data_IF_544775296873
#
_entry.id   IF_544775296873
#
_cell.length_a   1.000
_cell.length_b   1.000
_cell.length_c   1.000
_cell.angle_alpha   90.00
_cell.angle_beta   90.00
_cell.angle_gamma   90.00
#
_symmetry.space_group_name_H-M   'P 1'
#
loop_
_entity.id
_entity.type
_entity.pdbx_description
1 polymer ?
#
# COMPACT_ATOMS: atom_id res chain seq x y z
N UNK A 1 -79.54 -34.17 -29.40
CA UNK A 1 -79.22 -32.98 -29.52
C UNK A 1 -77.88 -33.08 -28.69
N UNK A 2 -76.93 -32.42 -28.62
CA UNK A 2 -75.29 -32.48 -28.37
C UNK A 2 -75.52 -31.97 -26.87
N UNK A 3 -74.53 -32.40 -25.85
CA UNK A 3 -74.64 -32.23 -24.48
C UNK A 3 -74.33 -31.17 -24.27
N UNK A 4 -74.89 -29.99 -24.26
CA UNK A 4 -74.44 -28.34 -23.48
C UNK A 4 -73.28 -28.75 -22.39
N UNK A 5 -73.73 -29.83 -21.84
CA UNK A 5 -72.98 -29.55 -20.25
C UNK A 5 -71.44 -30.31 -20.58
N UNK A 6 -71.15 -31.01 -22.08
CA UNK A 6 -69.46 -31.45 -22.24
C UNK A 6 -69.06 -30.33 -22.64
N UNK A 7 -69.66 -29.42 -23.60
CA UNK A 7 -68.71 -28.17 -24.48
C UNK A 7 -68.10 -27.13 -23.06
N UNK A 8 -69.22 -26.83 -21.77
CA UNK A 8 -68.67 -26.05 -20.88
C UNK A 8 -67.46 -26.62 -20.31
N UNK A 9 -67.35 -27.80 -19.67
CA UNK A 9 -66.13 -28.60 -19.11
C UNK A 9 -65.14 -28.70 -20.11
N UNK A 10 -65.31 -28.80 -21.43
CA UNK A 10 -63.70 -28.39 -22.19
C UNK A 10 -63.21 -27.12 -22.59
N UNK A 11 -64.62 -25.52 -22.11
CA UNK A 11 -64.15 -25.05 -22.38
C UNK A 11 -62.86 -24.52 -20.76
N UNK A 12 -63.75 -24.81 -19.28
CA UNK A 12 -63.13 -24.48 -18.42
C UNK A 12 -61.78 -25.04 -18.20
N UNK A 13 -60.91 -26.33 -18.66
CA UNK A 13 -60.05 -27.47 -18.74
C UNK A 13 -59.07 -26.08 -19.52
N UNK A 14 -60.00 -25.45 -20.83
CA UNK A 14 -59.17 -24.87 -21.84
C UNK A 14 -58.56 -23.55 -20.85
N UNK A 15 -59.27 -22.52 -20.41
CA UNK A 15 -59.07 -21.63 -19.44
C UNK A 15 -57.98 -21.61 -18.41
N UNK A 16 -58.37 -22.89 -17.95
CA UNK A 16 -57.51 -23.27 -16.44
C UNK A 16 -55.71 -23.29 -16.97
N UNK A 17 -55.73 -24.58 -18.08
CA UNK A 17 -54.42 -24.19 -19.30
C UNK A 17 -54.07 -23.10 -19.29
N UNK A 18 -54.53 -22.29 -20.06
CA UNK A 18 -54.26 -20.91 -20.28
C UNK A 18 -53.62 -20.72 -19.13
N UNK A 19 -54.07 -19.93 -17.95
CA UNK A 19 -54.20 -19.48 -16.74
C UNK A 19 -52.52 -19.94 -16.33
N UNK A 20 -52.68 -21.07 -16.34
CA UNK A 20 -51.29 -22.24 -15.59
C UNK A 20 -50.43 -21.47 -16.45
N UNK A 21 -50.29 -21.75 -18.06
CA UNK A 21 -49.53 -21.09 -18.59
C UNK A 21 -48.90 -19.46 -18.86
N UNK A 22 -49.99 -18.80 -18.06
CA UNK A 22 -49.53 -17.37 -17.96
C UNK A 22 -48.87 -16.95 -16.81
N UNK A 23 -49.31 -17.85 -15.91
CA UNK A 23 -48.51 -18.01 -14.32
C UNK A 23 -47.04 -18.28 -14.69
N UNK A 24 -46.85 -19.29 -15.14
CA UNK A 24 -45.52 -20.09 -15.71
C UNK A 24 -44.45 -19.17 -16.61
N UNK A 25 -44.94 -18.76 -17.43
CA UNK A 25 -44.39 -17.28 -18.31
C UNK A 25 -43.94 -16.19 -17.17
N UNK A 26 -45.25 -15.62 -16.09
CA UNK A 26 -44.59 -14.82 -15.33
C UNK A 26 -43.73 -14.96 -14.46
N UNK A 27 -43.51 -16.33 -13.97
CA UNK A 27 -42.12 -17.16 -12.40
C UNK A 27 -41.33 -16.91 -13.87
N UNK A 28 -41.31 -17.56 -15.05
CA UNK A 28 -39.56 -17.28 -15.20
C UNK A 28 -39.49 -16.22 -15.87
N UNK A 29 -40.46 -14.93 -16.24
CA UNK A 29 -39.83 -13.31 -16.18
C UNK A 29 -39.39 -13.10 -15.01
N UNK A 30 -39.86 -13.06 -13.83
CA UNK A 30 -39.51 -12.78 -12.54
C UNK A 30 -38.36 -13.02 -12.53
N UNK A 31 -37.76 -14.44 -12.49
CA UNK A 31 -36.45 -15.11 -12.10
C UNK A 31 -35.54 -15.12 -13.29
N UNK A 32 -35.98 -14.68 -14.30
CA UNK A 32 -34.58 -13.70 -15.04
C UNK A 32 -34.46 -12.36 -14.45
N UNK A 33 -35.60 -11.54 -14.40
CA UNK A 33 -35.23 -9.96 -14.12
C UNK A 33 -34.48 -9.86 -12.89
N UNK A 34 -34.34 -10.86 -11.92
CA UNK A 34 -33.93 -10.93 -10.64
C UNK A 34 -32.58 -11.22 -11.08
N UNK A 35 -32.38 -12.39 -11.84
CA UNK A 35 -30.60 -12.27 -12.20
C UNK A 35 -29.93 -11.42 -12.88
N UNK A 36 -30.67 -10.63 -14.12
CA UNK A 36 -30.14 -9.52 -14.15
C UNK A 36 -29.62 -8.86 -13.39
N UNK A 37 -30.84 -7.90 -12.42
CA UNK A 37 -31.00 -7.04 -11.04
C UNK A 37 -29.23 -7.94 -10.34
N UNK A 38 -29.01 -9.04 -9.98
CA UNK A 38 -28.11 -9.44 -9.13
C UNK A 38 -27.23 -9.29 -10.06
N UNK A 39 -26.75 -9.60 -11.19
CA UNK A 39 -25.73 -9.53 -12.32
C UNK A 39 -25.04 -8.02 -11.72
N UNK A 40 -26.23 -7.22 -11.71
CA UNK A 40 -26.07 -5.37 -12.07
C UNK A 40 -24.98 -5.11 -11.04
N UNK A 41 -25.71 -5.33 -9.60
CA UNK A 41 -25.55 -5.44 -8.49
C UNK A 41 -24.16 -5.78 -7.84
N UNK A 42 -23.74 -7.03 -8.33
CA UNK A 42 -22.56 -7.79 -8.31
C UNK A 42 -21.06 -6.85 -9.26
N UNK A 43 -21.73 -6.39 -10.04
CA UNK A 43 -20.77 -5.56 -11.09
C UNK A 43 -20.56 -3.86 -10.30
N UNK A 44 -21.31 -3.53 -9.79
CA UNK A 44 -21.37 -2.10 -9.21
C UNK A 44 -20.52 -2.50 -7.77
N UNK A 45 -20.99 -3.42 -7.19
CA UNK A 45 -20.07 -4.02 -5.81
C UNK A 45 -18.58 -4.22 -6.47
N UNK A 46 -17.67 -4.83 -7.66
CA UNK A 46 -17.03 -4.86 -7.89
C UNK A 46 -16.60 -3.80 -8.41
N UNK A 47 -16.81 -3.08 -9.22
CA UNK A 47 -16.32 -1.58 -9.94
C UNK A 47 -16.16 -0.43 -8.75
N UNK A 48 -17.06 -0.57 -7.58
CA UNK A 48 -16.68 0.22 -6.57
C UNK A 48 -15.56 -0.45 -5.65
N UNK A 49 -15.93 -1.69 -5.92
CA UNK A 49 -14.27 -1.85 -5.25
C UNK A 49 -12.70 -1.58 -5.28
N UNK A 50 -12.84 -1.67 -7.00
CA UNK A 50 -11.60 -1.09 -7.79
C UNK A 50 -11.79 -0.02 -7.30
N UNK A 51 -12.88 0.72 -7.45
CA UNK A 51 -12.55 2.74 -7.48
C UNK A 51 -12.17 2.65 -6.22
N UNK A 52 -12.68 2.27 -4.90
CA UNK A 52 -11.63 2.09 -3.55
C UNK A 52 -10.35 1.98 -3.43
N UNK A 53 -9.95 1.45 -4.31
CA UNK A 53 -8.74 1.47 -4.18
C UNK A 53 -7.54 1.92 -5.37
N UNK A 54 -8.58 3.13 -5.73
CA UNK A 54 -7.94 4.03 -6.36
C UNK A 54 -8.15 5.41 -5.77
N UNK A 55 -8.96 5.60 -4.81
CA UNK A 55 -9.61 6.54 -4.53
C UNK A 55 -8.86 6.95 -3.23
N UNK A 56 -8.11 6.16 -3.40
CA UNK A 56 -6.47 6.04 -1.60
C UNK A 56 -5.60 6.60 -2.49
N UNK A 57 -5.81 6.76 -3.63
CA UNK A 57 -4.50 7.40 -4.43
C UNK A 57 -4.02 9.03 -4.59
N UNK A 58 -4.92 9.52 -3.64
CA UNK A 58 -4.44 10.89 -3.30
C UNK A 58 -3.62 11.41 -2.10
N UNK A 59 -2.87 10.45 -1.73
CA UNK A 59 -1.56 10.62 -0.81
C UNK A 59 -0.13 10.39 -1.74
N UNK A 60 -0.35 10.80 -3.03
CA UNK A 60 0.73 10.63 -4.24
C UNK A 60 1.11 11.97 -4.09
N UNK A 61 1.88 12.82 -4.15
CA UNK A 61 2.63 14.05 -4.34
C UNK A 61 3.61 13.19 -5.54
N UNK A 62 3.32 13.96 -7.13
CA UNK A 62 4.26 13.82 -7.81
C UNK A 62 5.27 14.92 -7.61
N UNK A 63 6.54 14.24 -7.05
CA UNK A 63 7.58 15.61 -7.41
C UNK A 63 7.50 16.23 -8.31
N UNK A 64 7.61 17.85 -7.91
CA UNK A 64 7.75 19.12 -9.25
C UNK A 64 9.17 18.83 -9.71
N UNK A 65 9.63 17.69 -10.65
CA UNK A 65 10.67 18.05 -11.15
C UNK A 65 11.81 19.15 -11.20
N UNK A 66 12.81 19.24 -10.91
CA UNK A 66 13.63 19.86 -10.44
C UNK A 66 14.39 20.56 -12.25
N UNK A 67 14.44 21.94 -12.40
CA UNK A 67 14.54 22.25 -13.65
C UNK A 67 16.38 22.01 -13.59
N UNK A 68 16.84 21.33 -14.86
CA UNK A 68 18.56 20.96 -15.59
C UNK A 68 18.64 22.41 -15.42
N UNK A 69 19.65 22.78 -14.33
CA UNK A 69 21.04 23.26 -14.26
C UNK A 69 22.35 23.45 -14.18
N UNK A 70 22.43 21.84 -15.23
CA UNK A 70 23.86 21.75 -15.04
C UNK A 70 24.79 22.74 -15.06
N UNK A 71 25.51 23.25 -13.65
CA UNK A 71 26.61 23.97 -13.93
C UNK A 71 28.01 23.53 -14.47
N UNK A 72 28.23 23.44 -15.15
CA UNK A 72 29.71 23.15 -15.65
C UNK A 72 30.49 23.74 -15.05
N UNK A 73 31.58 22.68 -13.99
CA UNK A 73 32.68 22.77 -13.38
C UNK A 73 34.26 22.16 -14.42
N UNK A 74 34.77 23.48 -14.83
CA UNK A 74 35.37 23.15 -15.62
C UNK A 74 37.08 22.46 -14.88
N UNK A 75 37.06 21.02 -15.31
CA UNK A 75 38.40 20.76 -14.96
C UNK A 75 39.42 21.45 -15.73
N UNK A 76 40.57 21.99 -15.27
CA UNK A 76 41.68 22.15 -15.64
C UNK A 76 42.32 23.07 -15.03
N UNK A 77 43.21 22.90 -14.23
CA UNK A 77 44.62 23.70 -13.53
C UNK A 77 45.01 22.80 -12.41
N UNK A 78 46.19 22.16 -12.51
CA UNK A 78 47.08 21.75 -11.47
C UNK A 78 48.25 21.10 -11.93
N UNK A 79 49.46 22.01 -12.55
CA UNK A 79 50.48 21.39 -12.80
C UNK A 79 51.29 21.60 -11.26
N UNK A 80 51.94 20.49 -10.95
CA UNK A 80 53.55 20.31 -9.90
C UNK A 80 53.90 21.77 -9.66
N UNK A 81 53.99 21.46 -7.92
CA UNK A 81 56.01 21.77 -7.82
C UNK A 81 56.06 20.80 -6.72
N UNK A 82 57.60 20.64 -5.92
CA UNK A 82 58.01 20.02 -5.37
C UNK A 82 58.25 20.47 -3.73
N UNK A 83 58.13 19.97 -3.15
CA UNK A 83 60.00 20.40 -2.32
C UNK A 83 59.47 20.35 -0.82
N UNK A 84 59.89 19.52 0.33
CA UNK A 84 60.88 19.93 1.41
C UNK A 84 60.44 20.49 2.71
N UNK A 85 60.37 19.83 3.67
CA UNK A 85 61.02 19.80 5.01
C UNK A 85 60.06 19.70 6.17
N UNK A 86 60.47 18.78 7.18
CA UNK A 86 59.90 18.46 8.67
C UNK A 86 60.46 19.88 9.65
N UNK A 87 59.65 19.93 10.49
CA UNK A 87 60.23 19.60 11.71
C UNK A 87 59.13 19.67 12.97
N UNK A 88 59.03 19.19 13.91
CA UNK A 88 58.66 18.83 15.51
C UNK A 88 57.53 19.67 15.84
N UNK A 89 56.61 19.34 16.37
CA UNK A 89 56.26 19.65 18.23
C UNK A 89 55.69 20.91 18.35
N UNK A 90 54.30 21.58 18.98
CA UNK A 90 54.16 21.73 20.12
C UNK A 90 52.63 22.28 20.50
N UNK A 91 52.23 21.60 21.29
CA UNK A 91 50.56 22.06 22.26
C UNK A 91 50.16 23.36 22.00
N UNK A 92 49.07 23.87 21.83
CA UNK A 92 47.66 24.87 22.95
C UNK A 92 46.74 24.94 22.23
N UNK A 93 45.38 24.97 22.74
CA UNK A 93 44.30 25.59 23.39
C UNK A 93 43.42 26.06 22.31
N UNK A 94 42.23 25.23 21.91
CA UNK A 94 40.67 26.24 22.61
C UNK A 94 40.52 27.35 21.75
N UNK A 95 39.71 26.93 20.69
CA UNK A 95 37.83 27.79 20.94
C UNK A 95 36.97 27.37 19.76
N UNK A 96 35.94 27.34 20.21
CA UNK A 96 34.62 26.57 19.45
C UNK A 96 34.29 27.45 18.59
N UNK A 97 33.97 26.72 17.63
CA UNK A 97 32.98 27.46 16.77
C UNK A 97 32.03 26.05 16.30
N UNK A 98 30.58 26.42 15.67
CA UNK A 98 29.80 25.30 15.82
C UNK A 98 29.85 24.46 14.44
N UNK A 99 30.01 22.98 14.81
CA UNK A 99 29.66 22.10 13.64
C UNK A 99 28.26 21.87 13.80
N UNK A 100 27.22 22.46 12.62
CA UNK A 100 25.84 22.29 12.39
C UNK A 100 25.63 20.62 12.20
N UNK A 101 24.94 20.30 12.68
CA UNK A 101 24.58 18.72 12.68
C UNK A 101 24.75 18.02 11.41
N UNK A 102 25.12 17.32 10.81
CA UNK A 102 25.35 16.53 9.52
C UNK A 102 24.07 16.00 9.31
N UNK A 103 23.52 16.75 8.33
CA UNK A 103 22.02 15.82 8.35
C UNK A 103 21.97 14.17 7.73
N UNK A 104 22.31 13.55 8.36
CA UNK A 104 22.63 12.16 8.44
C UNK A 104 21.11 11.06 8.62
N UNK A 105 21.01 12.10 7.34
CA UNK A 105 19.28 10.76 7.02
C UNK A 105 20.09 9.91 6.25
N UNK A 106 20.21 8.79 7.09
CA UNK A 106 20.67 7.23 6.73
C UNK A 106 19.80 6.97 5.54
N UNK A 107 20.23 7.36 4.69
CA UNK A 107 19.21 6.54 3.30
C UNK A 107 19.43 5.36 2.99
N UNK A 108 18.51 4.39 3.00
CA UNK A 108 18.16 3.13 2.61
C UNK A 108 18.29 2.91 1.22
N UNK A 109 19.16 2.67 0.70
CA UNK A 109 18.91 2.33 -1.11
C UNK A 109 18.59 0.57 -1.10
N UNK A 110 17.83 0.39 -1.23
CA UNK A 110 17.40 -1.50 -1.93
C UNK A 110 17.42 -1.20 -3.35
N UNK A 111 18.39 -2.04 -3.51
CA UNK A 111 18.34 -2.48 -5.35
C UNK A 111 18.46 -3.66 -5.47
N UNK A 112 17.29 -4.14 -5.96
CA UNK A 112 17.24 -5.67 -6.04
C UNK A 112 16.96 -6.31 -7.57
N UNK A 113 17.12 -7.47 -8.04
CA UNK A 113 16.66 -8.34 -9.06
C UNK A 113 15.68 -9.00 -9.37
N UNK A 114 14.11 -9.08 -9.44
CA UNK A 114 13.30 -10.07 -8.89
C UNK A 114 13.08 -9.68 -11.21
N UNK A 115 13.61 -11.73 -11.20
CA UNK A 115 13.13 -12.14 -12.67
C UNK A 115 13.87 -10.95 -13.92
N UNK A 116 12.87 -10.77 -14.82
CA UNK A 116 13.39 -9.75 -16.00
C UNK A 116 13.26 -8.20 -16.10
N UNK A 117 13.32 -7.79 -14.30
CA UNK A 117 13.24 -6.38 -14.14
C UNK A 117 14.00 -6.07 -13.06
N UNK A 118 14.04 -4.98 -12.80
CA UNK A 118 15.00 -3.91 -11.90
C UNK A 118 13.72 -3.12 -11.47
N UNK A 119 13.94 -3.15 -9.46
CA UNK A 119 13.05 -2.34 -8.92
C UNK A 119 14.41 -1.53 -8.05
N UNK A 120 14.25 -0.05 -7.83
CA UNK A 120 15.22 0.51 -6.68
C UNK A 120 14.03 1.33 -5.48
N UNK A 121 14.47 1.08 -4.45
CA UNK A 121 13.11 1.89 -3.45
C UNK A 121 14.33 2.59 -2.58
N UNK A 122 13.80 3.76 -2.30
CA UNK A 122 14.46 4.77 -1.71
C UNK A 122 13.20 4.99 -0.09
N UNK A 123 13.86 4.14 0.87
CA UNK A 123 13.44 4.83 2.45
C UNK A 123 14.28 5.72 3.07
N UNK A 124 13.70 6.68 3.60
CA UNK A 124 14.73 7.16 4.84
C UNK A 124 14.47 6.64 6.17
N UNK A 125 15.35 6.13 6.59
CA UNK A 125 15.52 5.63 7.88
C UNK A 125 14.90 4.56 8.16
N UNK A 126 14.80 3.87 8.93
CA UNK A 126 14.46 2.55 9.44
C UNK A 126 13.14 2.95 10.75
N UNK A 127 12.98 4.47 11.43
CA UNK A 127 11.83 5.04 12.00
C UNK A 127 11.11 5.40 11.65
N UNK A 128 9.65 4.95 11.47
CA UNK A 128 8.74 5.75 10.97
C UNK A 128 7.69 6.44 13.00
N UNK A 129 6.97 7.60 12.24
CA UNK A 129 6.41 8.39 13.23
C UNK A 129 4.78 8.06 13.18
N UNK A 130 4.03 8.32 14.19
CA UNK A 130 2.52 8.03 14.15
C UNK A 130 2.38 9.17 15.14
N UNK A 131 0.96 9.98 14.82
CA UNK A 131 0.79 10.54 16.30
C UNK A 131 -0.84 9.66 17.00
N UNK A 132 -0.32 9.63 17.95
CA UNK A 132 -1.72 8.86 18.92
C UNK A 132 -2.88 9.07 18.64
N UNK A 133 -3.54 8.32 18.89
CA UNK A 133 -4.17 8.52 18.39
C UNK A 133 -5.43 8.95 16.58
N UNK A 134 -4.52 9.75 16.06
CA UNK A 134 -4.70 10.07 14.72
C UNK A 134 -4.52 9.11 14.08
N UNK A 135 -4.17 8.04 13.90
CA UNK A 135 -4.32 6.55 13.13
C UNK A 135 -3.34 6.66 12.10
N UNK A 136 -2.95 7.97 11.80
CA UNK A 136 -1.58 8.37 10.37
C UNK A 136 -0.49 7.69 11.08
N UNK A 137 0.15 7.30 9.88
CA UNK A 137 1.60 6.99 9.70
C UNK A 137 2.63 7.98 9.03
N UNK A 138 3.68 8.57 9.34
CA UNK A 138 4.44 9.69 8.65
C UNK A 138 5.76 8.05 7.79
N UNK A 139 5.48 8.22 6.86
CA UNK A 139 6.94 7.43 5.94
C UNK A 139 7.24 8.24 4.64
N UNK A 140 8.67 7.96 4.70
CA UNK A 140 8.95 8.30 3.08
C UNK A 140 9.86 7.56 2.28
N UNK A 141 8.61 6.54 1.53
CA UNK A 141 9.09 5.43 0.61
C UNK A 141 9.17 6.10 -0.64
N UNK A 142 9.86 5.62 -1.22
CA UNK A 142 9.76 6.03 -2.83
C UNK A 142 10.03 5.07 -3.89
N UNK A 143 9.39 4.81 -4.72
CA UNK A 143 9.23 4.05 -6.26
C UNK A 143 10.13 4.80 -7.07
N UNK A 144 11.22 4.36 -6.98
CA UNK A 144 11.94 5.30 -8.49
C UNK A 144 11.09 4.98 -9.86
N UNK A 145 11.68 6.73 -10.53
CA UNK A 145 11.12 6.29 -11.81
C UNK A 145 11.59 5.19 -12.63
N UNK A 146 12.67 4.94 -12.53
CA UNK A 146 13.43 3.63 -13.49
C UNK A 146 12.72 1.97 -12.87
N UNK A 147 12.07 2.29 -12.19
CA UNK A 147 11.30 0.87 -11.09
C UNK A 147 10.86 0.23 -12.31
N UNK A 148 10.50 -1.08 -13.23
CA UNK A 148 9.57 -1.83 -13.66
C UNK A 148 8.55 -1.98 -12.88
N UNK A 149 8.33 -1.65 -11.60
CA UNK A 149 7.18 -2.44 -10.51
C UNK A 149 6.49 -1.57 -9.89
N UNK A 150 5.55 -1.85 -9.67
CA UNK A 150 4.75 -1.15 -8.35
C UNK A 150 4.75 -1.89 -7.39
N UNK A 151 4.66 -1.14 -6.26
CA UNK A 151 4.95 -1.38 -5.14
C UNK A 151 3.47 -1.72 -4.07
N UNK A 152 3.86 -2.86 -2.97
CA UNK A 152 2.89 -2.71 -2.05
C UNK A 152 3.26 -2.88 -0.37
N UNK A 153 3.53 -2.08 -0.05
CA UNK A 153 3.90 -1.97 1.69
C UNK A 153 3.12 -2.37 2.77
N UNK A 154 3.53 -3.41 3.05
CA UNK A 154 2.59 -3.88 4.58
C UNK A 154 3.10 -3.76 5.68
N UNK A 155 2.80 -3.21 6.83
CA UNK A 155 3.62 -3.18 8.02
C UNK A 155 2.94 -4.55 8.98
N UNK A 156 3.97 -4.87 9.49
CA UNK A 156 3.33 -5.96 11.06
C UNK A 156 4.42 -5.71 12.15
N UNK A 157 3.22 -6.27 13.12
CA UNK A 157 3.79 -6.42 14.43
C UNK A 157 3.76 -7.38 15.08
N UNK A 158 4.29 -8.16 15.61
CA UNK A 158 4.44 -9.81 15.79
C UNK A 158 3.53 -9.88 17.23
N UNK A 159 3.15 -11.19 17.33
CA UNK A 159 2.27 -11.09 18.70
C UNK A 159 3.85 -11.00 19.86
N UNK A 160 4.64 -11.47 19.86
CA UNK A 160 5.34 -11.29 21.00
C UNK A 160 5.78 -9.78 21.46
N UNK A 161 5.82 -8.96 20.35
CA UNK A 161 5.84 -7.25 20.70
C UNK A 161 4.46 -7.08 21.14
N UNK A 162 3.37 -7.49 21.14
CA UNK A 162 1.90 -6.51 21.45
C UNK A 162 2.37 -7.65 22.61
N UNK A 163 2.29 -8.75 22.86
CA UNK A 163 2.61 -9.09 24.57
C UNK A 163 3.38 -8.28 25.54
N UNK A 164 4.44 -8.02 24.44
CA UNK A 164 5.76 -7.47 25.52
C UNK A 164 4.87 -6.02 25.91
N UNK A 165 3.99 -5.33 25.14
CA UNK A 165 3.63 -3.95 25.90
C UNK A 165 2.02 -4.17 26.40
N UNK A 166 1.78 -5.57 27.02
CA UNK A 166 0.67 -5.63 27.79
C UNK A 166 -0.83 -5.52 26.71
N UNK A 167 -0.55 -5.51 25.38
CA UNK A 167 -1.55 -5.37 24.41
C UNK A 167 -2.43 -7.02 23.94
N UNK A 168 -3.27 -6.79 23.58
CA UNK A 168 -4.43 -8.21 23.08
C UNK A 168 -3.74 -9.15 22.00
N UNK A 169 -4.01 -10.05 21.70
CA UNK A 169 -3.16 -10.64 20.69
C UNK A 169 -4.67 -11.45 20.71
N UNK A 170 -5.64 -11.11 20.84
CA UNK A 170 -7.23 -12.05 20.48
C UNK A 170 -6.97 -11.62 18.87
N UNK A 171 -7.31 -12.73 17.93
CA UNK A 171 -7.52 -12.42 16.61
C UNK A 171 -6.08 -11.99 15.91
N UNK A 172 -4.90 -11.71 16.31
CA UNK A 172 -3.56 -12.36 15.68
C UNK A 172 -3.81 -13.57 14.60
N UNK A 173 -3.66 -13.23 13.37
CA UNK A 173 -3.51 -14.40 12.57
C UNK A 173 -1.37 -14.66 11.96
N UNK A 174 -1.40 -15.98 11.98
CA UNK A 174 0.02 -16.12 11.92
C UNK A 174 1.14 -15.33 12.58
N UNK A 175 0.85 -15.21 13.86
CA UNK A 175 1.70 -14.68 15.13
C UNK A 175 2.02 -13.05 14.65
N UNK A 176 1.44 -12.47 13.71
CA UNK A 176 1.38 -11.06 13.85
C UNK A 176 0.20 -10.34 12.82
N UNK A 177 0.28 -9.01 13.13
CA UNK A 177 -0.89 -8.26 13.22
C UNK A 177 -0.44 -7.45 12.09
N UNK A 178 -1.46 -7.10 10.78
CA UNK A 178 -1.40 -5.86 10.01
C UNK A 178 -1.45 -5.25 10.28
N UNK A 179 -0.72 -3.90 11.09
CA UNK A 179 -1.19 -2.17 11.32
C UNK A 179 -0.71 -1.38 10.39
N UNK A 180 -0.81 -1.56 9.25
CA UNK A 180 -0.75 -0.26 7.86
C UNK A 180 -0.27 -1.15 6.69
N UNK A 181 -1.26 -0.65 5.38
CA UNK A 181 -1.10 -1.41 4.48
C UNK A 181 -0.80 0.20 3.26
N UNK A 182 0.06 0.30 2.68
CA UNK A 182 -0.11 1.38 1.66
C UNK A 182 -1.29 0.50 0.34
N UNK A 183 -1.68 1.87 -0.95
CA UNK A 183 -2.10 1.29 -1.76
C UNK A 183 -0.54 1.06 -2.59
N UNK A 184 -1.20 0.66 -3.78
CA UNK A 184 -0.10 0.19 -4.84
C UNK A 184 0.04 1.76 -5.62
N UNK A 185 1.45 1.99 -5.37
CA UNK A 185 2.10 3.02 -5.77
C UNK A 185 3.19 2.79 -6.67
N UNK A 186 3.48 3.74 -8.39
CA UNK A 186 3.83 3.43 -9.55
C UNK A 186 5.30 3.87 -9.41
N UNK A 187 6.16 3.41 -10.30
CA UNK A 187 7.61 4.51 -10.29
C UNK A 187 7.28 5.91 -10.22
N UNK A 188 8.17 6.51 -9.60
CA UNK A 188 8.28 8.18 -9.83
C UNK A 188 7.39 8.35 -8.46
N UNK A 189 6.53 7.75 -8.15
CA UNK A 189 5.91 7.98 -6.65
C UNK A 189 6.36 7.91 -5.62
N UNK A 190 5.52 8.51 -4.39
CA UNK A 190 6.18 8.56 -3.26
C UNK A 190 4.91 8.52 -1.73
N UNK A 191 5.22 7.43 -1.24
CA UNK A 191 4.12 7.41 0.32
C UNK A 191 5.00 8.46 1.15
N UNK A 192 3.94 9.79 1.39
CA UNK A 192 4.03 10.28 2.77
C UNK A 192 3.41 9.61 3.84
N UNK A 193 2.07 9.35 3.90
CA UNK A 193 1.41 9.08 5.09
C UNK A 193 0.81 7.57 4.32
N UNK A 194 0.56 6.92 5.82
CA UNK A 194 -0.32 5.57 5.80
C UNK A 194 -0.92 5.70 6.78
N UNK A 195 -2.79 4.85 6.34
CA UNK A 195 -3.45 4.79 7.80
C UNK A 195 -3.55 4.07 8.47
N UNK A 196 -2.92 3.84 10.01
CA UNK A 196 -2.79 2.77 10.66
C UNK A 196 -4.27 2.22 11.28
N UNK A 197 -3.87 0.67 11.27
CA UNK A 197 -5.23 -0.15 11.92
C UNK A 197 -5.42 0.10 13.20
N UNK A 198 -6.43 0.22 14.00
CA UNK A 198 -7.19 -0.36 14.75
C UNK A 198 -6.33 -2.02 15.32
N UNK A 199 -5.68 -2.24 16.43
CA UNK A 199 -5.44 -3.38 17.17
C UNK A 199 -6.96 -4.37 16.93
N UNK A 200 -6.38 -5.53 17.09
CA UNK A 200 -7.83 -6.58 17.37
C UNK A 200 -8.99 -6.04 18.18
N UNK A 201 -8.99 -5.42 19.26
CA UNK A 201 -9.60 -5.04 20.35
C UNK A 201 -10.39 -4.32 20.18
N UNK A 202 -10.06 -3.14 18.79
CA UNK A 202 -10.56 -1.71 18.18
C UNK A 202 -9.66 -0.85 18.82
N UNK A 203 -8.83 -0.75 19.54
CA UNK A 203 -7.70 0.28 20.19
C UNK A 203 -7.30 0.33 19.20
N UNK A 204 -6.02 1.61 19.20
CA UNK A 204 -5.17 2.08 18.32
C UNK A 204 -4.01 1.99 19.46
N UNK A 205 -2.89 1.66 18.81
CA UNK A 205 -1.36 1.54 19.10
C UNK A 205 -1.01 2.93 20.01
N UNK A 206 -0.82 2.14 21.45
CA UNK A 206 -0.72 3.53 22.63
C UNK A 206 0.90 4.07 22.23
N UNK A 207 1.22 5.32 22.56
CA UNK A 207 2.07 5.85 22.54
C UNK A 207 3.40 4.95 23.20
N UNK A 208 4.28 4.84 22.40
CA UNK A 208 5.64 3.74 22.27
C UNK A 208 6.38 3.82 21.52
N UNK A 209 7.62 3.04 21.36
CA UNK A 209 8.43 2.69 20.61
C UNK A 209 8.48 1.11 20.35
N UNK A 210 7.68 0.95 18.82
CA UNK A 210 7.61 -0.68 18.48
C UNK A 210 8.73 -1.34 17.49
N UNK A 211 8.85 -2.83 17.72
CA UNK A 211 9.67 -2.99 16.22
C UNK A 211 8.39 -3.80 15.66
N UNK A 212 8.84 -3.65 14.30
CA UNK A 212 7.90 -3.86 13.11
C UNK A 212 8.47 -4.88 12.08
N UNK A 213 7.91 -5.02 11.34
CA UNK A 213 8.52 -6.33 9.61
C UNK A 213 7.85 -5.34 8.65
N UNK A 214 8.22 -4.72 8.05
CA UNK A 214 7.95 -4.02 6.72
C UNK A 214 8.07 -5.35 5.60
N UNK A 215 6.61 -5.74 4.32
CA UNK A 215 6.62 -6.02 3.70
C UNK A 215 6.54 -5.56 2.61
N UNK A 216 7.33 -5.36 1.30
CA UNK A 216 7.33 -4.95 0.02
C UNK A 216 7.06 -6.70 -0.61
N UNK A 217 5.75 -5.90 -1.64
CA UNK A 217 5.48 -6.95 -2.49
C UNK A 217 5.12 -5.52 -3.80
N UNK A 218 6.07 -6.47 -5.02
CA UNK A 218 6.47 -5.85 -6.33
C UNK A 218 5.32 -6.54 -7.47
N UNK A 219 5.30 -5.94 -8.24
CA UNK A 219 3.90 -6.05 -9.17
C UNK A 219 4.67 -5.53 -10.70
N UNK A 220 5.10 -6.36 -11.60
CA UNK A 220 5.07 -5.89 -12.81
C UNK A 220 4.23 -4.75 -13.64
N UNK A 221 4.91 -3.58 -13.15
CA UNK A 221 3.95 -2.59 -13.91
C UNK A 221 3.61 -2.65 -14.84
N UNK A 222 3.26 -2.65 -16.08
CA UNK A 222 2.73 -3.47 -17.45
C UNK A 222 1.87 -4.43 -17.46
N UNK A 223 2.43 -5.58 -16.44
CA UNK A 223 1.37 -6.84 -16.60
C UNK A 223 0.13 -6.95 -15.07
N UNK A 224 0.87 -6.62 -14.07
CA UNK A 224 -0.11 -6.53 -12.96
C UNK A 224 0.17 -7.45 -12.61
N UNK A 225 1.62 -8.29 -12.84
CA UNK A 225 1.99 -9.59 -12.53
C UNK A 225 3.00 -9.65 -10.97
N UNK A 226 2.45 -10.31 -10.07
CA UNK A 226 3.58 -10.06 -8.84
C UNK A 226 4.75 -10.83 -8.75
N UNK A 227 5.66 -10.31 -8.87
CA UNK A 227 6.81 -10.63 -8.80
C UNK A 227 7.44 -12.23 -7.67
N UNK A 228 8.21 -12.88 -7.79
CA UNK A 228 8.74 -13.86 -7.41
C UNK A 228 9.54 -13.42 -5.68
N UNK A 229 9.84 -11.68 -5.75
CA UNK A 229 10.75 -11.46 -5.12
C UNK A 229 9.63 -10.70 -3.21
N UNK A 230 10.03 -10.80 -2.29
CA UNK A 230 9.15 -10.51 -1.40
C UNK A 230 10.44 -9.87 -0.33
N UNK A 231 10.64 -8.55 0.22
CA UNK A 231 11.37 -7.93 1.06
C UNK A 231 10.75 -7.73 1.82
N UNK A 232 11.54 -7.89 3.58
CA UNK A 232 11.50 -8.13 4.85
C UNK A 232 12.31 -7.05 5.45
N UNK A 233 11.84 -5.97 5.97
CA UNK A 233 12.89 -5.05 6.27
C UNK A 233 12.07 -4.87 8.15
N UNK A 234 13.40 -4.75 8.79
CA UNK A 234 13.19 -4.36 10.30
C UNK A 234 12.57 -3.16 10.15
N UNK A 235 11.91 -2.35 10.63
CA UNK A 235 11.69 -1.33 11.58
C UNK A 235 11.37 -0.85 12.67
N UNK A 236 10.95 0.49 12.91
CA UNK A 236 11.07 0.79 14.33
C UNK A 236 9.61 1.82 13.90
N UNK A 237 8.52 1.80 14.72
CA UNK A 237 7.34 2.52 14.92
C UNK A 237 7.40 3.29 16.34
N UNK A 238 7.47 4.70 15.78
CA UNK A 238 7.53 5.58 17.11
C UNK A 238 6.18 6.37 17.00
N UNK A 239 5.37 5.80 18.75
CA UNK A 239 4.04 6.66 18.57
C UNK A 239 4.21 7.67 19.44
N UNK A 240 4.19 8.86 19.23
CA UNK A 240 4.41 10.03 19.98
C UNK A 240 3.35 10.31 20.84
N UNK A 241 2.75 10.79 22.00
CA UNK A 241 1.84 11.25 22.90
C UNK A 241 1.11 12.23 22.53
#
# INVERSE_FOLDING_TARGET
MPDETRLDEQQKIIDDRQDNIKKLKNRRNIRTVLNILLTVVFIIICTFSIYRRYDEARIFDKPVGTDDNQQKINDNDMQKDDNQQKNDDSITTDNGDQQTPADSTDKTKSDSKAGDGHFTIYSVGDVYTAENGSGKLHCDVRNVEDSTHDIVMSLYISEDELKAHGLSTNGVEDGKWLIAQSGLFEPGYKIGEVQLNALPDGSYLPAGSYSLTMNERYYHHETGVLASYEANIPVTLEVAN
#
